data_IF_221965129763
#
_entry.id   IF_221965129763
#
_cell.length_a   1.000
_cell.length_b   1.000
_cell.length_c   1.000
_cell.angle_alpha   90.00
_cell.angle_beta   90.00
_cell.angle_gamma   90.00
#
_symmetry.space_group_name_H-M   'P 1'
#
loop_
_entity.id
_entity.type
_entity.pdbx_description
1 polymer ?
#
# COMPACT_ATOMS: atom_id res chain seq x y z
N UNK A 1 -25.22 13.64 8.74
CA UNK A 1 -24.17 13.24 9.61
C UNK A 1 -24.16 11.59 8.95
N UNK A 2 -22.70 11.92 8.81
CA UNK A 2 -21.95 10.54 8.50
C UNK A 2 -22.18 9.58 9.66
N UNK A 3 -21.90 8.39 9.16
CA UNK A 3 -22.34 7.35 10.21
C UNK A 3 -20.96 7.15 10.63
N UNK A 4 -20.46 6.46 11.89
CA UNK A 4 -18.84 7.10 12.31
C UNK A 4 -18.74 5.00 12.89
N UNK A 5 -18.03 4.66 12.11
CA UNK A 5 -17.53 2.92 12.54
C UNK A 5 -15.93 3.09 13.04
N UNK A 6 -15.99 2.33 14.44
CA UNK A 6 -15.12 2.08 15.04
C UNK A 6 -14.07 1.58 14.92
N UNK A 7 -12.66 1.61 15.00
CA UNK A 7 -11.84 0.88 14.38
C UNK A 7 -11.42 -0.87 14.18
N UNK A 8 -12.03 -1.12 15.55
CA UNK A 8 -12.27 -2.90 15.54
C UNK A 8 -13.62 -3.44 14.52
N UNK A 9 -14.78 -2.25 14.38
CA UNK A 9 -15.04 -2.74 13.11
C UNK A 9 -14.66 -2.41 11.92
N UNK A 10 -13.84 -1.82 11.87
CA UNK A 10 -13.55 -0.69 10.56
C UNK A 10 -12.37 -3.01 9.93
N UNK A 11 -11.61 -3.27 11.52
CA UNK A 11 -10.83 -4.12 11.34
C UNK A 11 -11.49 -5.64 10.85
N UNK A 12 -13.04 -5.93 10.76
CA UNK A 12 -13.97 -6.68 11.09
C UNK A 12 -14.44 -7.12 9.49
N UNK A 13 -14.37 -5.59 8.66
CA UNK A 13 -15.00 -5.36 7.02
C UNK A 13 -13.66 -5.66 6.42
N UNK A 14 -12.03 -5.08 6.91
CA UNK A 14 -11.15 -5.61 5.96
C UNK A 14 -10.66 -6.91 5.87
N UNK A 15 -11.03 -7.84 6.74
CA UNK A 15 -10.99 -9.20 6.69
C UNK A 15 -11.85 -9.98 5.04
N UNK A 16 -12.68 -9.95 5.82
CA UNK A 16 -13.39 -10.09 4.41
C UNK A 16 -12.93 -10.08 3.15
N UNK A 17 -13.33 -8.27 2.89
CA UNK A 17 -12.35 -7.96 1.50
C UNK A 17 -11.58 -8.01 1.46
N UNK A 18 -10.26 -8.57 2.30
CA UNK A 18 -9.04 -8.99 1.63
C UNK A 18 -9.24 -10.75 1.16
N UNK A 19 -9.58 -11.23 2.14
CA UNK A 19 -9.89 -12.77 1.78
C UNK A 19 -11.09 -13.03 0.55
N UNK A 20 -11.91 -11.80 -0.09
CA UNK A 20 -12.74 -12.33 -1.22
C UNK A 20 -11.16 -11.79 -2.50
N UNK A 21 -10.41 -11.13 -2.38
CA UNK A 21 -9.75 -10.60 -3.13
C UNK A 21 -8.16 -11.72 -3.32
N UNK A 22 -8.07 -11.90 -2.31
CA UNK A 22 -6.74 -12.91 -1.90
C UNK A 22 -6.71 -14.34 -1.00
N UNK A 23 -7.82 -15.30 -1.90
CA UNK A 23 -8.41 -15.94 -0.80
C UNK A 23 -7.19 -17.16 -0.20
N UNK A 24 -6.47 -17.07 -1.20
CA UNK A 24 -5.29 -18.20 -1.12
C UNK A 24 -4.17 -17.21 0.50
N UNK A 25 -4.15 -16.42 0.49
CA UNK A 25 -3.52 -15.43 1.75
C UNK A 25 -3.82 -15.51 2.97
N UNK A 26 -3.27 -15.71 3.60
CA UNK A 26 -3.34 -15.21 5.49
C UNK A 26 -2.81 -14.05 6.06
N UNK A 27 -3.91 -13.46 6.13
CA UNK A 27 -3.53 -11.90 6.39
C UNK A 27 -3.89 -11.56 8.05
N UNK A 28 -3.14 -11.14 8.47
CA UNK A 28 -2.97 -10.52 10.04
C UNK A 28 -3.32 -9.07 9.88
N UNK A 29 -4.97 -8.71 10.54
CA UNK A 29 -5.21 -7.47 11.01
C UNK A 29 -5.32 -6.84 12.17
N UNK A 30 -4.72 -5.86 12.87
CA UNK A 30 -4.72 -5.55 13.96
C UNK A 30 -4.80 -4.12 14.12
N UNK A 31 -6.24 -3.51 15.00
CA UNK A 31 -5.99 -2.35 15.40
C UNK A 31 -5.44 -1.72 16.87
N UNK A 32 -4.66 -1.13 16.49
CA UNK A 32 -4.41 -0.06 17.60
C UNK A 32 -5.03 1.11 17.96
N UNK A 33 -5.41 1.07 19.33
CA UNK A 33 -5.91 2.69 19.30
C UNK A 33 -5.03 3.64 20.78
N UNK A 34 -4.56 5.08 20.28
CA UNK A 34 -3.32 5.64 20.83
C UNK A 34 -3.87 6.95 21.34
N UNK A 35 -3.87 8.00 21.90
CA UNK A 35 -4.02 9.26 22.16
C UNK A 35 -4.13 10.19 20.91
N UNK A 36 -5.15 10.85 20.94
CA UNK A 36 -5.71 11.44 19.34
C UNK A 36 -5.50 10.47 17.90
N UNK A 37 -5.86 9.27 18.44
CA UNK A 37 -6.39 8.25 17.03
C UNK A 37 -6.57 6.86 17.19
N UNK A 38 -6.37 5.97 16.37
CA UNK A 38 -6.55 4.44 15.71
C UNK A 38 -5.67 4.29 14.41
N UNK A 39 -5.44 3.53 14.40
CA UNK A 39 -4.67 2.62 13.52
C UNK A 39 -4.72 1.66 12.99
N UNK A 40 -4.97 1.03 12.03
CA UNK A 40 -4.77 -0.58 11.39
C UNK A 40 -3.78 -1.31 11.32
N UNK A 41 -2.53 -1.87 11.13
CA UNK A 41 -1.39 -2.96 10.46
C UNK A 41 -2.08 -4.06 10.05
N UNK A 42 -2.31 -4.69 8.83
CA UNK A 42 -2.31 -5.84 8.10
C UNK A 42 -0.91 -5.99 7.39
N UNK A 43 -0.67 -6.90 8.19
CA UNK A 43 0.33 -8.09 7.99
C UNK A 43 0.20 -9.33 7.07
N UNK A 44 1.41 -9.91 5.95
CA UNK A 44 0.96 -11.04 5.50
C UNK A 44 2.57 -10.99 5.07
N UNK A 45 2.58 -12.91 5.04
CA UNK A 45 3.86 -13.14 4.14
C UNK A 45 3.52 -13.31 2.86
N UNK A 46 4.39 -13.71 1.82
CA UNK A 46 4.64 -13.47 0.27
C UNK A 46 3.00 -13.16 -0.06
N UNK A 47 2.74 -13.78 -1.24
CA UNK A 47 1.46 -13.38 -1.79
C UNK A 47 0.98 -11.95 -2.79
N UNK A 48 0.40 -11.49 -2.54
CA UNK A 48 0.09 -10.08 -3.18
C UNK A 48 1.18 -9.02 -3.01
N UNK A 49 1.24 -7.46 -3.74
CA UNK A 49 2.35 -6.90 -3.53
C UNK A 49 1.47 -5.97 -2.56
N UNK A 50 2.57 -4.84 -1.51
CA UNK A 50 1.77 -4.21 -0.73
C UNK A 50 0.93 -3.17 -1.61
N UNK A 51 1.54 -2.57 -3.36
CA UNK A 51 0.08 -1.93 -3.65
C UNK A 51 -0.91 -2.19 -4.29
N UNK A 52 -1.10 -3.60 -3.95
CA UNK A 52 -2.30 -4.36 -4.24
C UNK A 52 -3.23 -4.48 -3.09
N UNK A 53 -2.86 -4.79 -2.23
CA UNK A 53 -3.54 -4.79 -1.25
C UNK A 53 -3.89 -3.37 -1.00
N UNK A 54 -2.75 -2.52 -0.93
CA UNK A 54 -3.28 -0.87 -0.55
C UNK A 54 -4.61 -0.42 -1.37
N UNK A 55 -4.83 -0.47 -2.45
CA UNK A 55 -5.94 -0.28 -3.36
C UNK A 55 -7.05 -0.56 -2.42
N UNK A 56 -7.40 -1.89 -1.76
CA UNK A 56 -8.35 -2.39 -1.43
C UNK A 56 -8.62 -1.71 0.51
N UNK A 57 -7.24 -2.19 1.30
CA UNK A 57 -7.43 -1.21 2.41
C UNK A 57 -7.38 0.12 2.54
N UNK A 58 -7.42 1.08 1.35
CA UNK A 58 -7.22 2.73 1.27
C UNK A 58 -8.61 2.79 1.78
N UNK A 59 -9.74 2.55 1.10
CA UNK A 59 -11.04 2.69 0.78
C UNK A 59 -11.42 2.70 2.49
N UNK A 60 -10.85 2.14 3.82
CA UNK A 60 -10.93 2.26 4.73
C UNK A 60 -10.48 3.10 5.86
N UNK A 61 -9.56 3.75 5.21
CA UNK A 61 -9.05 5.42 6.30
C UNK A 61 -9.74 6.21 6.41
N UNK A 62 -10.21 6.65 7.74
CA UNK A 62 -10.83 7.56 8.18
C UNK A 62 -9.91 8.92 8.00
N UNK A 63 -8.76 9.09 7.50
CA UNK A 63 -7.56 10.12 7.64
C UNK A 63 -7.05 10.48 6.54
N UNK A 64 -6.60 10.88 6.11
CA UNK A 64 -5.66 11.64 4.68
C UNK A 64 -3.77 12.09 5.62
N UNK A 65 -3.14 12.08 5.32
CA UNK A 65 -1.76 12.74 5.71
C UNK A 65 -1.34 13.16 4.02
N UNK A 66 -1.16 14.44 3.78
CA UNK A 66 -0.49 15.05 3.03
C UNK A 66 0.98 15.91 3.63
N UNK A 67 2.45 15.37 3.60
CA UNK A 67 3.97 15.46 3.89
C UNK A 67 3.65 16.48 2.96
N UNK A 68 3.87 17.42 1.76
CA UNK A 68 4.21 18.45 1.35
C UNK A 68 3.42 20.33 2.47
N UNK A 69 2.87 20.11 3.22
CA UNK A 69 1.99 20.90 3.91
C UNK A 69 1.77 20.26 5.41
N UNK A 70 2.45 19.02 5.74
CA UNK A 70 1.96 18.42 7.13
C UNK A 70 0.50 18.79 7.47
N UNK A 71 -0.33 18.38 6.75
CA UNK A 71 -2.07 18.29 7.38
C UNK A 71 -2.60 17.15 7.22
N UNK A 72 -3.33 16.58 8.32
CA UNK A 72 -4.24 15.30 8.77
C UNK A 72 -5.58 15.98 8.14
N UNK A 73 -6.09 15.38 7.16
CA UNK A 73 -7.32 16.24 6.93
C UNK A 73 -8.70 14.64 7.05
N UNK A 74 -9.48 14.77 7.59
CA UNK A 74 -10.62 13.83 7.71
C UNK A 74 -11.22 13.19 6.15
N UNK A 75 -11.46 11.95 6.12
CA UNK A 75 -11.72 11.66 4.91
C UNK A 75 -12.79 10.42 5.13
N UNK A 76 -14.32 10.74 3.90
CA UNK A 76 -15.08 9.63 4.25
C UNK A 76 -15.21 9.06 3.20
N UNK A 77 -16.22 7.58 3.40
CA UNK A 77 -16.02 6.31 2.69
C UNK A 77 -17.06 5.88 2.29
N UNK A 78 -17.29 5.56 1.41
CA UNK A 78 -18.78 4.61 1.19
C UNK A 78 -18.44 3.04 1.84
N UNK A 79 -19.46 2.45 2.27
CA UNK A 79 -19.52 1.42 2.56
C UNK A 79 -20.55 0.74 1.51
N UNK A 80 -20.30 -0.22 0.70
CA UNK A 80 -20.72 -1.27 0.27
C UNK A 80 -22.08 -2.60 1.15
N UNK A 81 -22.91 -2.89 0.43
CA UNK A 81 -23.45 -3.88 1.10
C UNK A 81 -23.07 -5.26 1.17
N UNK A 82 -21.44 -5.22 0.37
CA UNK A 82 -21.08 -6.63 0.58
C UNK A 82 -20.08 -6.04 1.49
N UNK A 83 -19.56 -5.22 2.17
CA UNK A 83 -18.79 -4.42 3.23
C UNK A 83 -17.79 -3.97 2.75
N UNK A 84 -17.41 -4.03 1.58
CA UNK A 84 -15.90 -3.49 0.82
C UNK A 84 -16.25 -1.74 1.40
N UNK A 85 -15.09 -1.07 0.99
CA UNK A 85 -15.43 0.38 1.03
C UNK A 85 -14.31 1.36 0.32
N UNK A 86 -15.33 2.23 -0.46
CA UNK A 86 -14.50 3.10 -1.27
C UNK A 86 -14.76 4.45 -1.04
N UNK A 87 -13.56 5.50 -1.35
CA UNK A 87 -13.10 6.98 -0.65
C UNK A 87 -14.60 7.66 -1.33
N UNK A 88 -14.96 7.94 -0.31
CA UNK A 88 -16.04 8.85 -1.13
C UNK A 88 -15.68 10.27 -1.16
N UNK A 89 -15.00 11.11 -0.29
CA UNK A 89 -14.60 12.62 0.08
C UNK A 89 -13.14 12.69 0.62
N UNK A 90 -12.32 13.53 0.06
CA UNK A 90 -10.96 14.04 0.70
C UNK A 90 -10.50 15.68 0.45
N UNK A 91 -10.78 16.21 1.34
CA UNK A 91 -11.03 17.64 1.06
C UNK A 91 -9.28 17.73 0.50
N UNK A 92 -9.52 19.35 -0.21
CA UNK A 92 -8.00 19.47 -0.85
C UNK A 92 -7.35 20.05 -0.12
N UNK A 93 -5.93 19.53 0.24
CA UNK A 93 -4.72 19.58 0.76
C UNK A 93 -4.25 20.98 0.34
N UNK A 94 -4.25 22.09 0.85
CA UNK A 94 -4.48 23.91 0.31
C UNK A 94 -2.88 23.77 0.16
N UNK A 95 -2.01 24.20 -1.03
CA UNK A 95 -1.10 24.13 -1.20
C UNK A 95 -0.14 22.99 -1.14
N UNK A 96 -1.05 21.63 -1.08
CA UNK A 96 -0.41 20.41 -0.97
C UNK A 96 -0.37 19.57 -2.15
N UNK A 97 0.22 18.35 -2.21
CA UNK A 97 0.61 17.17 -3.10
C UNK A 97 -0.39 16.50 -3.21
N UNK A 98 -1.72 16.47 -2.44
CA UNK A 98 -2.99 15.86 -2.36
C UNK A 98 -4.24 16.38 -3.10
N UNK A 99 -4.60 16.24 -3.99
CA UNK A 99 -5.51 17.23 -4.84
C UNK A 99 -6.82 16.39 -3.79
N UNK A 100 -8.25 17.55 -3.71
CA UNK A 100 -9.64 16.80 -3.40
C UNK A 100 -9.88 15.78 -4.21
N UNK A 101 -10.72 14.86 -3.43
CA UNK A 101 -11.51 13.97 -3.97
C UNK A 101 -12.90 13.91 -3.76
N UNK A 102 -14.14 13.40 -4.74
CA UNK A 102 -15.39 13.27 -5.18
C UNK A 102 -15.96 11.97 -5.45
N UNK A 103 -16.97 11.27 -4.72
CA UNK A 103 -17.69 10.45 -5.87
C UNK A 103 -18.68 10.42 -5.04
N UNK A 104 -19.74 9.89 -6.03
CA UNK A 104 -20.73 9.42 -6.03
C UNK A 104 -21.38 8.26 -5.38
N UNK A 105 -22.01 7.46 -4.87
CA UNK A 105 -22.20 6.60 -4.14
C UNK A 105 -22.21 5.49 -4.98
N UNK A 106 -21.30 4.54 -4.87
CA UNK A 106 -20.90 3.36 -6.75
C UNK A 106 -22.27 2.38 -6.18
N UNK A 107 -23.26 2.22 -5.53
CA UNK A 107 -24.00 1.51 -5.14
C UNK A 107 -25.44 1.97 -4.54
N UNK A 108 -26.17 1.70 -4.98
CA UNK A 108 -27.89 2.19 -4.64
C UNK A 108 -28.02 2.52 -2.85
N UNK A 109 -27.55 1.44 -2.11
CA UNK A 109 -27.43 0.74 -0.50
C UNK A 109 -26.62 1.15 -0.09
N UNK A 110 -25.55 2.04 -1.08
CA UNK A 110 -23.55 2.07 -0.10
C UNK A 110 -24.15 3.39 0.93
N UNK A 111 -23.65 3.03 2.25
CA UNK A 111 -23.29 4.51 3.15
C UNK A 111 -22.62 4.89 3.31
N UNK A 112 -22.35 6.38 3.78
CA UNK A 112 -21.23 7.51 3.97
C UNK A 112 -21.26 7.23 5.24
N UNK A 113 -19.90 6.88 5.36
CA UNK A 113 -19.38 6.40 6.75
C UNK A 113 -17.97 7.12 6.72
N UNK A 114 -17.80 7.92 7.99
CA UNK A 114 -16.05 7.99 8.80
C UNK A 114 -15.63 7.02 9.56
N UNK A 115 -14.41 6.27 9.15
CA UNK A 115 -13.90 5.20 10.03
C UNK A 115 -13.03 5.77 11.03
N UNK A 116 -13.10 5.17 12.11
CA UNK A 116 -12.59 5.31 13.24
C UNK A 116 -10.96 5.14 13.38
N UNK A 117 -10.66 4.07 12.17
CA UNK A 117 -9.03 3.84 12.08
C UNK A 117 -8.51 5.50 11.07
N UNK A 118 -7.27 5.78 11.74
CA UNK A 118 -7.30 7.38 10.89
C UNK A 118 -6.90 6.57 9.51
N UNK A 119 -5.60 5.62 10.46
CA UNK A 119 -4.65 5.08 9.09
C UNK A 119 -4.71 3.88 8.80
N UNK A 120 -4.69 2.90 7.88
CA UNK A 120 -4.42 1.45 7.64
C UNK A 120 -2.98 1.32 7.03
N UNK A 121 -2.92 0.45 7.21
CA UNK A 121 -0.76 -0.20 6.71
C UNK A 121 -0.83 -1.13 6.79
N UNK A 122 -0.21 -1.77 5.41
CA UNK A 122 0.06 -2.42 4.99
C UNK A 122 1.59 -3.12 5.18
N UNK A 123 2.13 -4.06 5.56
CA UNK A 123 3.10 -4.27 6.20
C UNK A 123 3.08 -5.98 5.29
N UNK A 124 3.85 -6.09 4.21
CA UNK A 124 4.59 -7.61 3.27
C UNK A 124 5.93 -8.04 3.68
N UNK A 125 5.86 -9.16 4.03
CA UNK A 125 7.34 -9.90 4.63
C UNK A 125 7.31 -11.05 3.37
N UNK A 126 8.47 -10.66 2.74
CA UNK A 126 8.91 -11.61 2.07
C UNK A 126 9.66 -12.76 2.78
N UNK A 127 9.51 -14.16 2.51
CA UNK A 127 10.39 -15.10 3.11
C UNK A 127 11.79 -15.26 2.81
N UNK A 128 11.34 -15.05 1.14
CA UNK A 128 13.02 -15.56 0.29
C UNK A 128 13.68 -14.23 0.02
N UNK A 129 13.97 -13.40 0.87
CA UNK A 129 14.61 -11.75 0.56
C UNK A 129 15.38 -11.80 -0.04
N UNK A 130 16.62 -12.40 0.95
CA UNK A 130 18.29 -12.54 0.68
C UNK A 130 18.11 -13.48 -0.50
N UNK A 131 17.93 -14.24 -1.64
CA UNK A 131 17.81 -15.08 -2.48
C UNK A 131 17.31 -13.58 -3.97
N UNK A 132 16.05 -12.84 -3.34
CA UNK A 132 15.85 -12.09 -4.10
C UNK A 132 16.25 -10.45 -4.45
N UNK A 133 16.61 -10.05 -3.32
CA UNK A 133 17.76 -9.03 -3.57
C UNK A 133 19.55 -9.22 -3.96
N UNK A 134 19.79 -10.38 -4.41
CA UNK A 134 21.05 -11.20 -4.68
C UNK A 134 20.65 -11.11 -6.39
N UNK A 135 19.44 -11.83 -6.96
CA UNK A 135 19.21 -11.89 -7.93
C UNK A 135 18.68 -10.52 -8.78
N UNK A 136 18.24 -9.60 -8.20
CA UNK A 136 17.77 -7.76 -8.24
C UNK A 136 19.41 -7.44 -8.75
N UNK A 137 20.23 -7.43 -7.40
CA UNK A 137 21.25 -6.58 -7.14
C UNK A 137 22.21 -7.55 -8.62
N UNK A 138 22.27 -8.86 -9.14
CA UNK A 138 22.77 -9.32 -10.18
C UNK A 138 22.46 -8.75 -11.18
N UNK A 139 21.00 -8.62 -11.25
CA UNK A 139 20.38 -8.05 -13.01
C UNK A 139 20.32 -6.80 -13.51
N UNK A 140 20.87 -5.76 -12.25
CA UNK A 140 20.96 -4.27 -11.97
C UNK A 140 22.18 -4.06 -12.67
N UNK A 141 23.03 -5.11 -11.94
CA UNK A 141 24.46 -4.61 -12.16
C UNK A 141 24.58 -5.09 -13.18
N UNK A 142 24.16 -6.22 -13.97
CA UNK A 142 24.29 -6.46 -15.79
C UNK A 142 23.93 -5.78 -16.79
N UNK A 143 22.32 -5.52 -16.82
CA UNK A 143 21.65 -4.91 -17.00
C UNK A 143 22.18 -3.20 -17.28
N UNK A 144 22.64 -2.47 -16.57
CA UNK A 144 22.79 -1.14 -15.95
C UNK A 144 24.67 -0.49 -16.39
N UNK A 145 25.00 -2.06 -16.54
CA UNK A 145 26.72 -2.19 -16.66
C UNK A 145 27.17 -0.94 -15.81
N UNK A 146 27.10 -1.72 -13.93
CA UNK A 146 27.66 -1.03 -13.10
C UNK A 146 29.38 -1.32 -13.09
N UNK A 147 30.58 -0.59 -13.13
CA UNK A 147 31.75 -0.61 -12.73
C UNK A 147 32.25 -0.83 -11.35
N UNK A 148 32.96 -1.90 -11.44
CA UNK A 148 33.46 -2.10 -10.02
C UNK A 148 32.88 -3.75 -9.32
N UNK A 149 33.71 -3.74 -8.01
CA UNK A 149 32.89 -5.19 -7.28
C UNK A 149 32.49 -4.82 -5.74
N UNK A 150 31.36 -5.34 -5.54
CA UNK A 150 30.91 -4.56 -4.42
C UNK A 150 31.75 -5.23 -3.39
N UNK A 151 31.63 -3.73 -2.26
CA UNK A 151 31.04 -2.72 -2.03
C UNK A 151 31.53 -1.54 -2.61
N UNK A 152 32.51 -1.62 -3.18
CA UNK A 152 33.44 -0.68 -4.12
C UNK A 152 32.70 -0.21 -5.15
N UNK A 153 31.50 -0.13 -5.64
CA UNK A 153 31.35 0.39 -6.75
C UNK A 153 31.84 1.92 -7.56
N UNK A 154 32.35 2.19 -8.14
CA UNK A 154 32.60 3.41 -9.23
C UNK A 154 31.76 4.56 -8.96
N UNK A 155 30.41 4.35 -8.89
CA UNK A 155 29.60 5.55 -8.47
C UNK A 155 28.62 5.14 -7.54
N UNK A 156 28.84 4.90 -6.06
CA UNK A 156 28.52 4.42 -4.46
C UNK A 156 27.28 3.20 -4.89
N UNK A 157 27.81 2.54 -4.21
CA UNK A 157 26.76 1.16 -4.29
C UNK A 157 25.17 1.57 -3.85
N UNK A 158 24.79 2.56 -2.98
CA UNK A 158 23.38 2.86 -2.27
C UNK A 158 22.32 2.86 -3.29
N UNK A 159 22.42 3.31 -4.59
CA UNK A 159 21.41 3.37 -5.27
C UNK A 159 21.09 2.24 -6.20
N UNK A 160 21.80 1.34 -5.99
CA UNK A 160 21.99 0.05 -6.60
C UNK A 160 21.07 -1.03 -5.79
N UNK A 161 21.93 -0.79 -4.15
CA UNK A 161 21.21 -1.69 -3.43
C UNK A 161 19.84 -1.11 -3.10
N UNK A 162 19.21 0.10 -2.74
CA UNK A 162 17.95 0.43 -2.92
C UNK A 162 17.44 0.32 -3.72
N UNK A 163 17.54 -0.27 -5.02
CA UNK A 163 16.53 -0.67 -6.39
C UNK A 163 16.71 -2.11 -6.33
N UNK A 164 17.81 -2.86 -5.87
CA UNK A 164 17.50 -4.44 -5.77
C UNK A 164 16.59 -4.60 -4.55
N UNK A 165 16.42 -3.77 -2.84
CA UNK A 165 15.37 -3.83 -2.03
C UNK A 165 13.67 -3.68 -2.56
N UNK A 166 13.85 -2.38 -3.42
CA UNK A 166 12.75 -2.64 -3.86
C UNK A 166 11.94 -3.36 -4.94
N UNK A 167 12.88 -3.92 -5.95
CA UNK A 167 12.97 -5.34 -6.49
C UNK A 167 12.10 -5.86 -6.02
N UNK A 168 12.96 -6.70 -4.68
CA UNK A 168 12.74 -7.79 -3.64
C UNK A 168 11.65 -7.82 -2.81
N UNK A 169 10.93 -6.27 -2.48
CA UNK A 169 10.04 -6.14 -1.75
C UNK A 169 8.40 -6.12 -2.53
N UNK A 170 8.99 -5.84 -4.19
CA UNK A 170 7.64 -5.65 -5.11
C UNK A 170 7.12 -6.36 -5.44
N UNK A 171 8.94 -7.85 -5.94
CA UNK A 171 8.19 -9.00 -6.53
C UNK A 171 7.21 -9.80 -6.79
N UNK A 172 6.50 -9.81 -7.91
CA UNK A 172 5.04 -10.94 -8.21
C UNK A 172 5.62 -11.82 -7.70
N UNK A 173 4.55 -12.92 -7.47
CA UNK A 173 4.82 -14.67 -7.41
C UNK A 173 5.29 -15.21 -8.62
N UNK A 174 4.91 -14.68 -9.57
CA UNK A 174 4.97 -15.61 -11.10
C UNK A 174 6.01 -14.32 -11.84
N UNK A 175 6.51 -13.32 -11.30
CA UNK A 175 7.26 -12.14 -12.24
C UNK A 175 8.47 -12.95 -12.53
N UNK A 176 9.29 -12.49 -13.99
CA UNK A 176 10.98 -12.58 -14.05
C UNK A 176 11.55 -11.34 -13.32
N UNK A 177 12.84 -11.44 -13.13
CA UNK A 177 13.60 -10.15 -12.93
C UNK A 177 13.60 -9.22 -13.62
N UNK A 178 13.25 -9.52 -15.00
CA UNK A 178 13.50 -8.36 -15.89
C UNK A 178 12.07 -7.51 -15.92
N UNK A 179 10.44 -8.16 -15.85
CA UNK A 179 9.44 -7.41 -15.46
C UNK A 179 9.70 -6.96 -14.51
N UNK A 180 10.23 -7.52 -13.11
CA UNK A 180 10.01 -6.71 -11.73
C UNK A 180 11.15 -5.05 -12.30
N UNK A 181 11.75 -5.30 -12.84
CA UNK A 181 12.77 -4.28 -12.92
C UNK A 181 12.22 -3.31 -14.06
N UNK A 182 11.83 -3.57 -15.25
CA UNK A 182 10.93 -2.90 -16.32
C UNK A 182 10.17 -1.98 -15.71
N UNK A 183 9.22 -2.71 -14.66
CA UNK A 183 8.51 -2.18 -13.69
C UNK A 183 8.36 -1.01 -12.56
N UNK A 184 9.42 -1.30 -11.74
CA UNK A 184 9.82 -1.19 -10.47
C UNK A 184 10.86 0.42 -10.90
N UNK A 185 12.06 -0.29 -12.21
CA UNK A 185 13.02 0.99 -11.93
C UNK A 185 13.02 1.50 -12.84
N UNK A 186 12.26 1.13 -14.15
CA UNK A 186 11.98 1.89 -15.48
C UNK A 186 10.80 2.74 -15.68
N UNK A 187 9.61 1.99 -14.56
CA UNK A 187 8.24 2.45 -14.31
C UNK A 187 7.19 1.88 -15.16
N UNK A 188 7.78 1.24 -16.53
CA UNK A 188 7.36 0.65 -17.69
C UNK A 188 6.10 -0.59 -17.23
N UNK A 189 4.72 -0.70 -17.72
CA UNK A 189 3.83 -1.04 -17.56
C UNK A 189 3.38 -0.56 -15.97
N UNK A 190 3.13 0.54 -16.01
CA UNK A 190 1.98 1.52 -15.29
C UNK A 190 0.96 2.00 -16.26
N UNK A 191 -0.06 1.71 -17.13
CA UNK A 191 -0.61 1.91 -18.30
C UNK A 191 -2.41 1.67 -17.59
#
# INVERSE_FOLDING_TARGET
MTRYVSVTDTAKLIRPALAKQFPEVKFSVRSQSYSGGASINVSWTDGPRAKDVDCIIGGFEGRSFDGMNDLASIQESWIKPDGEAELAYRPDSYGGSKPAFYSDAPHPNAELVHFGANYVFSNRHVSDWDRREIQALEYIRAHCRCEGDPPSDRFGNQWVDGLARQMAQDFGQSETVEQTFDRVVLNHGLD
#
